data_IF_648941011346
#
_entry.id   IF_648941011346
#
_cell.length_a   1.000
_cell.length_b   1.000
_cell.length_c   1.000
_cell.angle_alpha   90.00
_cell.angle_beta   90.00
_cell.angle_gamma   90.00
#
_symmetry.space_group_name_H-M   'P 1'
#
loop_
_entity.id
_entity.type
_entity.pdbx_description
1 polymer ?
#
# COMPACT_ATOMS: atom_id res chain seq x y z
N UNK A 1 30.17 6.25 -48.71
CA UNK A 1 29.70 5.28 -48.04
C UNK A 1 29.94 5.12 -46.28
N UNK A 2 30.88 5.85 -45.79
CA UNK A 2 31.51 6.04 -44.43
C UNK A 2 31.01 6.98 -43.45
N UNK A 3 30.12 7.99 -44.35
CA UNK A 3 29.15 9.22 -43.69
C UNK A 3 27.52 8.89 -43.42
N UNK A 4 27.15 8.05 -43.58
CA UNK A 4 25.92 7.83 -43.70
C UNK A 4 25.95 6.75 -42.25
N UNK A 5 26.72 5.86 -42.14
CA UNK A 5 26.42 4.97 -40.60
C UNK A 5 26.57 5.98 -39.47
N UNK A 6 27.45 6.94 -39.80
CA UNK A 6 27.58 7.61 -38.46
C UNK A 6 26.42 7.97 -37.92
N UNK A 7 25.23 8.96 -38.89
CA UNK A 7 24.56 9.69 -38.10
C UNK A 7 23.38 8.48 -37.40
N UNK A 8 23.08 7.29 -38.10
CA UNK A 8 21.92 6.18 -37.82
C UNK A 8 22.45 5.66 -36.17
N UNK A 9 23.57 5.49 -35.91
CA UNK A 9 23.98 5.32 -34.77
C UNK A 9 23.91 6.38 -33.50
N UNK A 10 23.79 7.82 -33.80
CA UNK A 10 23.48 8.56 -32.77
C UNK A 10 22.10 8.31 -32.55
N UNK A 11 21.55 8.17 -33.83
CA UNK A 11 19.62 8.05 -33.76
C UNK A 11 19.15 7.06 -32.61
N UNK A 12 19.70 5.88 -32.92
CA UNK A 12 19.47 4.73 -32.03
C UNK A 12 20.18 4.50 -30.63
N UNK A 13 21.05 5.70 -30.51
CA UNK A 13 21.20 6.18 -28.80
C UNK A 13 20.57 6.54 -28.39
N UNK A 14 19.94 7.53 -28.88
CA UNK A 14 18.93 8.29 -28.29
C UNK A 14 17.59 7.80 -28.05
N UNK A 15 17.55 7.70 -28.96
CA UNK A 15 15.75 6.17 -28.48
C UNK A 15 15.66 5.45 -27.89
N UNK A 16 17.19 5.16 -27.01
CA UNK A 16 17.62 3.99 -25.96
C UNK A 16 17.08 4.55 -24.59
N UNK A 17 17.45 6.31 -24.52
CA UNK A 17 17.48 6.97 -23.43
C UNK A 17 15.84 7.71 -23.20
N UNK A 18 14.93 7.34 -23.85
CA UNK A 18 13.82 7.46 -23.22
C UNK A 18 12.63 6.99 -22.83
N UNK A 19 13.25 5.45 -22.26
CA UNK A 19 13.06 4.32 -21.62
C UNK A 19 13.00 4.72 -19.97
N UNK A 20 12.59 6.23 -19.22
CA UNK A 20 12.54 6.03 -17.86
C UNK A 20 10.98 6.04 -17.71
N UNK A 21 10.81 4.77 -17.84
CA UNK A 21 9.60 4.69 -17.36
C UNK A 21 9.40 5.27 -15.96
N UNK A 22 8.68 6.34 -16.04
CA UNK A 22 7.63 7.27 -14.40
C UNK A 22 6.76 5.90 -14.28
N UNK A 23 7.70 5.33 -13.47
CA UNK A 23 7.24 4.34 -13.01
C UNK A 23 6.08 4.54 -11.87
N UNK A 24 4.66 4.83 -12.09
CA UNK A 24 4.37 5.68 -11.04
C UNK A 24 4.12 5.28 -9.93
N UNK A 25 4.26 5.87 -8.67
CA UNK A 25 4.82 5.69 -7.77
C UNK A 25 3.48 4.66 -6.93
N UNK A 26 3.88 3.43 -6.65
CA UNK A 26 3.14 2.65 -6.15
C UNK A 26 1.47 2.77 -5.33
N UNK A 27 0.84 2.32 -5.34
CA UNK A 27 -0.52 2.64 -4.55
C UNK A 27 -0.30 1.84 -3.88
N UNK A 28 -0.09 2.62 -2.01
CA UNK A 28 -0.65 2.23 -1.05
C UNK A 28 -1.58 2.00 -0.17
N UNK A 29 -2.49 3.21 -0.38
CA UNK A 29 -3.65 3.54 0.68
C UNK A 29 -4.09 2.39 0.80
N UNK A 30 -4.70 2.03 1.96
CA UNK A 30 -6.07 0.91 2.13
C UNK A 30 -5.18 0.27 3.39
N UNK A 31 -5.79 -0.71 4.01
CA UNK A 31 -5.87 -1.09 4.82
C UNK A 31 -4.52 -2.58 4.61
N UNK A 32 -3.99 -2.79 5.79
CA UNK A 32 -2.85 -3.63 5.30
C UNK A 32 -3.10 -4.52 6.85
N UNK A 33 -2.91 -5.87 6.16
CA UNK A 33 -2.86 -6.75 7.74
C UNK A 33 -1.76 -7.56 7.81
N UNK A 34 -1.42 -7.99 8.86
CA UNK A 34 -0.24 -9.14 8.92
C UNK A 34 -0.08 -9.88 10.33
N UNK A 35 0.98 -10.92 10.32
CA UNK A 35 1.64 -11.85 10.93
C UNK A 35 2.89 -10.93 11.52
N UNK A 36 3.07 -10.23 12.41
CA UNK A 36 4.11 -9.39 13.64
C UNK A 36 4.87 -10.85 13.80
N UNK A 37 6.32 -10.74 14.64
CA UNK A 37 7.44 -11.45 14.87
C UNK A 37 7.51 -10.24 15.51
N UNK A 38 8.31 -10.29 16.98
CA UNK A 38 9.47 -9.94 17.02
C UNK A 38 10.43 -10.14 18.80
N UNK A 39 11.52 -9.66 18.36
CA UNK A 39 12.38 -10.24 19.18
C UNK A 39 12.54 -8.59 20.32
N UNK A 40 12.48 -9.07 21.62
CA UNK A 40 12.91 -8.34 22.62
C UNK A 40 13.86 -8.30 23.34
N UNK A 41 14.33 -6.70 24.19
CA UNK A 41 15.88 -6.85 24.74
C UNK A 41 16.13 -7.99 25.40
N UNK A 42 15.41 -9.05 25.79
CA UNK A 42 15.52 -9.67 26.82
C UNK A 42 15.79 -10.96 26.12
N UNK A 43 15.46 -11.04 24.69
CA UNK A 43 15.66 -11.83 23.88
C UNK A 43 13.93 -12.99 23.57
N UNK A 44 13.41 -12.56 24.12
CA UNK A 44 12.34 -13.21 24.22
C UNK A 44 11.18 -12.91 22.68
N UNK A 45 10.97 -14.13 22.39
CA UNK A 45 10.53 -13.74 20.67
C UNK A 45 8.89 -13.66 21.12
N UNK A 46 8.26 -12.88 20.23
CA UNK A 46 6.85 -12.66 20.68
C UNK A 46 6.18 -12.95 19.23
N UNK A 47 4.44 -13.51 18.96
CA UNK A 47 3.60 -13.08 18.07
C UNK A 47 2.50 -12.45 18.14
N UNK A 48 2.15 -11.63 17.61
CA UNK A 48 0.70 -10.89 17.24
C UNK A 48 0.59 -10.68 15.61
N UNK A 49 -0.85 -10.25 15.90
CA UNK A 49 -1.28 -9.10 14.47
C UNK A 49 -1.50 -7.90 14.75
N UNK A 50 -1.15 -7.56 13.78
CA UNK A 50 -0.86 -5.59 13.40
C UNK A 50 -1.89 -5.16 11.94
N UNK A 51 -2.45 -4.11 12.51
CA UNK A 51 -3.60 -3.51 11.20
C UNK A 51 -2.27 -2.05 10.46
N UNK A 52 -1.82 -1.95 9.44
CA UNK A 52 -1.40 -0.81 8.92
C UNK A 52 -2.48 -0.55 8.09
N UNK A 53 -2.74 0.81 8.66
CA UNK A 53 -3.75 1.55 7.53
C UNK A 53 -2.87 3.08 6.65
N UNK A 54 -3.03 2.79 5.78
CA UNK A 54 -2.14 4.13 4.91
C UNK A 54 -3.33 4.62 4.20
N UNK A 55 -3.20 6.16 4.63
CA UNK A 55 -4.57 7.17 4.71
C UNK A 55 -4.62 7.67 3.78
N UNK A 56 -3.18 8.30 3.61
CA UNK A 56 -3.05 9.64 2.50
C UNK A 56 -1.35 9.31 1.76
N UNK A 57 -1.61 9.58 0.08
CA UNK A 57 -0.75 9.66 -0.05
C UNK A 57 -0.58 10.15 -1.28
N UNK A 58 0.24 11.21 -1.81
CA UNK A 58 1.14 12.33 -2.77
C UNK A 58 2.11 12.14 -3.40
N UNK A 59 2.81 11.19 -4.27
CA UNK A 59 3.61 10.78 -5.18
C UNK A 59 3.98 9.61 -3.95
N UNK A 60 5.32 9.96 -3.73
CA UNK A 60 5.86 8.71 -2.83
C UNK A 60 6.21 9.51 -1.80
N UNK A 61 5.23 10.42 -1.01
CA UNK A 61 5.13 10.74 0.35
C UNK A 61 4.18 9.83 0.88
N UNK A 62 3.58 9.58 1.83
CA UNK A 62 2.32 8.58 2.68
C UNK A 62 2.47 9.06 3.82
N UNK A 63 0.86 8.71 4.53
CA UNK A 63 1.06 8.79 6.03
C UNK A 63 -0.35 8.05 5.92
N UNK A 64 -0.39 7.34 7.75
CA UNK A 64 -1.01 6.18 8.15
C UNK A 64 -0.81 6.27 9.58
N UNK A 65 -1.45 5.18 10.47
CA UNK A 65 -1.63 4.84 11.49
C UNK A 65 -1.04 2.95 11.27
N UNK A 66 -0.56 2.31 12.28
CA UNK A 66 -0.63 1.52 12.52
C UNK A 66 -1.32 0.73 13.78
N UNK A 67 -1.80 0.09 14.27
CA UNK A 67 -2.69 -0.60 15.35
C UNK A 67 -2.59 -2.28 15.53
N UNK A 68 -2.70 -2.44 17.26
CA UNK A 68 -2.41 -4.02 17.45
C UNK A 68 -3.06 -4.08 18.91
N UNK A 69 -3.34 -5.00 19.45
CA UNK A 69 -3.58 -5.42 20.94
C UNK A 69 -2.21 -5.68 21.39
N UNK A 70 -2.09 -5.18 22.54
CA UNK A 70 -1.04 -5.37 23.60
C UNK A 70 -1.62 -6.85 24.46
N UNK A 71 -0.40 -7.46 24.71
CA UNK A 71 -0.39 -8.90 25.01
C UNK A 71 -1.33 -8.91 26.72
N UNK A 72 -1.44 -8.07 27.24
CA UNK A 72 -1.92 -7.63 28.75
C UNK A 72 -3.23 -6.19 28.72
N UNK A 73 -3.49 -5.89 27.35
CA UNK A 73 -4.79 -4.85 27.53
C UNK A 73 -6.01 -5.41 26.76
N UNK A 74 -6.90 -5.13 26.62
CA UNK A 74 -8.29 -5.85 25.57
C UNK A 74 -8.33 -4.13 24.91
N UNK A 75 -7.68 -3.18 25.23
CA UNK A 75 -7.57 -1.96 24.15
C UNK A 75 -6.73 -1.94 23.19
N UNK A 76 -7.30 -1.62 22.03
CA UNK A 76 -6.48 -1.65 20.47
C UNK A 76 -5.36 -0.19 20.48
N UNK A 77 -4.04 -0.36 20.74
CA UNK A 77 -3.22 0.73 20.36
C UNK A 77 -3.38 1.17 18.88
N UNK A 78 -3.06 2.39 18.60
CA UNK A 78 -2.79 2.89 17.45
C UNK A 78 -1.87 3.66 17.70
N UNK A 79 -0.46 3.64 16.48
CA UNK A 79 0.02 5.13 16.63
C UNK A 79 0.09 5.69 14.92
N UNK A 80 0.53 6.67 14.88
CA UNK A 80 0.53 7.21 13.75
C UNK A 80 2.26 6.93 13.22
N UNK A 81 2.18 7.40 11.73
CA UNK A 81 3.34 7.58 10.64
C UNK A 81 3.48 8.31 9.80
N UNK A 82 4.41 8.90 9.26
CA UNK A 82 4.78 9.44 8.16
C UNK A 82 5.65 8.34 7.43
N UNK A 83 5.73 7.99 5.64
CA UNK A 83 6.55 7.54 5.28
C UNK A 83 6.88 8.14 3.95
N UNK A 84 7.72 6.90 3.32
CA UNK A 84 8.53 7.47 1.44
C UNK A 84 8.66 5.93 1.07
N UNK A 85 8.30 6.10 0.15
CA UNK A 85 8.45 5.27 -1.28
C UNK A 85 10.26 5.61 -1.94
N UNK A 86 10.77 4.42 -2.13
CA UNK A 86 12.13 5.01 -2.21
C UNK A 86 12.28 5.25 -3.92
N UNK A 87 12.89 5.61 -4.35
CA UNK A 87 13.90 6.19 -5.96
C UNK A 87 13.37 4.50 -6.65
N UNK A 88 13.72 3.65 -5.85
CA UNK A 88 13.28 2.01 -6.78
C UNK A 88 11.85 1.44 -6.94
N UNK A 89 10.77 2.42 -6.24
CA UNK A 89 8.66 2.32 -6.14
C UNK A 89 8.93 0.95 -5.56
N UNK A 90 9.99 0.43 -4.90
CA UNK A 90 9.27 -0.84 -3.80
C UNK A 90 10.31 -0.66 -2.45
N UNK A 91 11.16 0.05 -2.32
CA UNK A 91 11.73 -0.17 -0.97
C UNK A 91 10.55 1.64 -0.13
N UNK A 92 10.47 0.92 0.95
CA UNK A 92 9.60 1.65 2.25
C UNK A 92 10.25 2.20 3.33
N UNK A 93 10.18 3.41 3.52
CA UNK A 93 10.72 4.31 4.90
C UNK A 93 9.89 4.66 5.43
N UNK A 94 9.63 4.59 7.35
CA UNK A 94 8.66 5.09 7.77
C UNK A 94 9.11 5.55 9.22
N UNK A 95 9.03 6.74 9.07
CA UNK A 95 9.19 7.62 10.68
C UNK A 95 8.15 7.46 11.37
N UNK A 96 8.20 6.69 12.18
CA UNK A 96 7.24 6.24 13.56
C UNK A 96 7.02 7.71 14.06
N UNK A 97 5.77 7.84 14.59
CA UNK A 97 5.41 9.08 15.85
C UNK A 97 6.10 8.56 17.38
N UNK A 98 6.23 7.68 17.50
CA UNK A 98 6.50 7.24 18.58
C UNK A 98 7.74 6.82 19.10
N UNK A 99 7.90 5.79 18.50
CA UNK A 99 9.46 5.31 18.89
C UNK A 99 9.77 4.30 17.37
N UNK A 100 11.17 4.39 17.22
CA UNK A 100 11.46 3.37 16.33
C UNK A 100 11.67 4.29 14.67
N UNK A 101 12.06 3.05 13.67
CA UNK A 101 12.03 3.95 12.08
C UNK A 101 11.46 2.19 11.67
N UNK A 102 10.71 2.23 10.74
CA UNK A 102 10.43 1.33 9.86
C UNK A 102 10.98 1.26 8.66
N UNK A 103 11.36 0.15 8.51
CA UNK A 103 11.92 -0.48 6.93
C UNK A 103 11.23 -1.17 6.28
N UNK A 104 11.00 -1.37 5.04
CA UNK A 104 10.25 -1.95 4.65
C UNK A 104 10.30 -2.51 3.03
N UNK A 105 10.11 -3.47 1.98
CA UNK A 105 9.90 -3.78 0.71
C UNK A 105 8.56 -4.50 0.12
N UNK A 106 8.15 -3.75 -0.75
CA UNK A 106 6.76 -4.01 -1.68
C UNK A 106 7.36 -5.18 -2.58
N UNK A 107 6.78 -6.68 -1.87
CA UNK A 107 7.20 -7.82 -2.74
C UNK A 107 6.11 -8.17 -3.46
N UNK A 108 5.01 -7.47 -3.68
CA UNK A 108 4.21 -7.45 -4.65
C UNK A 108 3.17 -6.46 -4.68
N UNK A 109 2.32 -6.27 -5.41
CA UNK A 109 0.72 -5.43 -5.01
C UNK A 109 0.42 -5.40 -4.23
N UNK A 110 -0.19 -6.69 -3.21
CA UNK A 110 -0.87 -6.91 -2.00
C UNK A 110 0.12 -6.73 -1.15
N UNK A 111 1.64 -7.00 -1.41
CA UNK A 111 2.43 -8.09 0.17
C UNK A 111 3.32 -7.03 0.37
N UNK A 112 3.98 -6.50 1.32
CA UNK A 112 4.85 -6.15 2.12
C UNK A 112 5.66 -7.12 3.01
N UNK A 113 6.95 -6.83 3.36
CA UNK A 113 7.46 -6.91 4.21
C UNK A 113 8.10 -5.26 4.98
N UNK A 114 7.80 -5.64 6.52
CA UNK A 114 8.87 -4.44 7.34
C UNK A 114 9.49 -5.14 7.92
N UNK A 115 10.12 -4.17 8.92
CA UNK A 115 11.39 -4.38 10.16
C UNK A 115 10.69 -2.92 10.76
N UNK A 116 11.00 -3.34 11.97
CA UNK A 116 10.56 -2.43 12.33
C UNK A 116 11.60 -2.10 13.74
N UNK A 117 12.25 -1.16 13.98
CA UNK A 117 13.76 -0.76 14.96
C UNK A 117 13.32 -0.21 15.90
N UNK A 118 13.50 -0.57 17.04
CA UNK A 118 13.17 0.53 18.53
C UNK A 118 14.81 0.29 19.17
N UNK A 119 15.52 0.72 19.92
CA UNK A 119 16.03 1.33 20.68
C UNK A 119 16.35 1.78 22.34
N UNK A 120 17.17 1.76 22.88
CA UNK A 120 16.72 2.16 24.08
C UNK A 120 16.89 1.29 24.93
N UNK A 121 15.76 1.54 26.64
CA UNK A 121 15.53 1.01 27.42
C UNK A 121 14.37 -0.79 27.04
N UNK A 122 13.87 0.02 26.01
CA UNK A 122 12.70 -0.69 25.74
C UNK A 122 13.11 -1.58 24.14
N UNK A 123 14.08 -1.28 23.85
CA UNK A 123 15.00 -1.92 22.35
C UNK A 123 14.04 -3.21 22.00
N UNK A 124 13.72 -3.77 20.73
CA UNK A 124 12.95 -4.39 20.17
C UNK A 124 13.19 -4.69 18.90
N UNK A 125 13.47 -5.79 17.82
CA UNK A 125 13.16 -5.73 16.38
C UNK A 125 12.03 -6.08 16.34
N UNK A 126 11.45 -5.83 15.27
CA UNK A 126 9.90 -6.33 14.85
C UNK A 126 9.85 -6.65 13.12
N UNK A 127 9.87 -8.15 12.97
CA UNK A 127 9.49 -8.31 11.57
C UNK A 127 7.58 -8.59 11.32
N UNK A 128 7.50 -7.69 9.92
CA UNK A 128 6.04 -7.96 9.94
C UNK A 128 5.74 -8.53 8.57
N UNK A 129 5.05 -9.31 7.95
CA UNK A 129 4.93 -9.77 6.89
C UNK A 129 2.91 -9.75 6.75
N UNK A 130 3.22 -8.32 6.21
CA UNK A 130 1.25 -7.55 5.49
C UNK A 130 0.82 -8.07 4.11
N UNK A 131 -0.44 -8.36 4.49
CA UNK A 131 -1.08 -8.65 3.09
C UNK A 131 -2.11 -7.33 3.16
N UNK A 132 -2.11 -7.01 2.34
CA UNK A 132 -3.37 -5.87 1.48
C UNK A 132 -4.65 -6.87 1.79
N UNK A 133 -5.94 -6.12 3.02
CA UNK A 133 -7.21 -6.74 2.52
C UNK A 133 -8.01 -6.65 1.54
N UNK A 134 -8.32 -7.47 1.09
CA UNK A 134 -9.24 -7.65 -0.04
C UNK A 134 -10.66 -7.34 -0.43
N UNK A 135 -11.84 -7.11 -0.65
CA UNK A 135 -12.93 -6.90 -1.20
C UNK A 135 -13.45 -7.60 -1.58
N UNK A 136 -14.58 -8.46 -0.78
CA UNK A 136 -15.43 -9.55 -1.19
C UNK A 136 -16.52 -9.63 -1.86
N UNK A 137 -17.05 -8.34 -1.25
CA UNK A 137 -18.45 -7.58 -1.11
C UNK A 137 -19.33 -8.51 -2.58
N UNK A 138 -20.27 -8.57 -3.15
CA UNK A 138 -20.84 -8.82 -4.15
C UNK A 138 -21.40 -7.40 -4.43
N UNK A 139 -21.13 -6.73 -5.96
CA UNK A 139 -21.99 -5.66 -6.46
C UNK A 139 -23.14 -5.18 -6.07
N UNK A 140 -23.88 -6.10 -5.58
CA UNK A 140 -25.40 -5.99 -5.25
C UNK A 140 -25.61 -5.52 -3.92
N UNK A 141 -24.41 -5.82 -3.12
CA UNK A 141 -24.56 -5.78 -1.83
C UNK A 141 -24.00 -4.24 -1.48
N UNK A 142 -23.34 -3.31 -2.18
CA UNK A 142 -22.94 -2.32 -2.54
C UNK A 142 -23.84 -0.76 -2.87
N UNK A 143 -24.58 -1.88 -3.95
CA UNK A 143 -25.30 -0.70 -4.95
C UNK A 143 -26.85 -1.31 -3.92
N UNK A 144 -26.84 0.46 -2.87
CA UNK A 144 -27.92 0.34 -1.83
C UNK A 144 -29.02 0.70 -2.62
N UNK A 145 -29.04 1.69 -3.76
CA UNK A 145 -30.37 2.25 -4.19
C UNK A 145 -31.15 1.85 -5.62
N UNK A 146 -29.78 0.44 -5.75
CA UNK A 146 -30.40 -0.65 -7.13
C UNK A 146 -30.38 0.30 -8.14
N UNK A 147 -29.66 1.05 -8.35
CA UNK A 147 -28.99 2.13 -9.83
C UNK A 147 -28.35 1.63 -10.44
N UNK A 148 -28.07 0.55 -10.37
CA UNK A 148 -26.59 -0.48 -11.25
C UNK A 148 -25.69 -0.12 -11.66
N UNK A 149 -25.13 0.71 -10.42
CA UNK A 149 -23.81 1.51 -10.52
C UNK A 149 -23.63 1.87 -8.93
N UNK A 150 -22.52 2.03 -8.77
CA UNK A 150 -21.74 2.29 -7.42
C UNK A 150 -21.14 3.24 -6.74
N UNK A 151 -21.43 4.13 -6.08
CA UNK A 151 -20.91 5.92 -6.18
C UNK A 151 -20.04 5.58 -4.99
N UNK A 152 -18.90 6.43 -4.91
CA UNK A 152 -18.07 6.62 -3.76
C UNK A 152 -19.09 6.63 -2.29
N UNK A 153 -20.00 6.70 -1.91
CA UNK A 153 -20.63 6.77 -1.00
C UNK A 153 -21.26 5.79 -0.10
N UNK A 154 -21.38 5.00 -1.09
CA UNK A 154 -21.95 3.58 -1.12
C UNK A 154 -20.81 2.62 -0.58
N UNK A 155 -19.61 2.62 -1.50
CA UNK A 155 -18.62 2.08 -0.86
C UNK A 155 -17.71 2.60 0.02
N UNK A 156 -17.74 4.11 0.57
CA UNK A 156 -17.16 4.63 2.08
C UNK A 156 -18.55 3.40 3.11
N UNK A 157 -19.75 3.51 2.93
CA UNK A 157 -20.51 2.76 3.90
C UNK A 157 -19.66 1.15 3.92
N UNK A 158 -19.20 0.30 3.03
CA UNK A 158 -19.23 -0.81 3.07
C UNK A 158 -17.43 -0.84 3.45
N UNK A 159 -16.23 0.12 2.86
CA UNK A 159 -15.07 -0.19 2.99
C UNK A 159 -14.59 1.32 3.21
N UNK A 160 -14.94 1.74 4.34
CA UNK A 160 -14.65 3.36 4.28
C UNK A 160 -12.99 3.61 4.06
N UNK A 161 -12.43 3.02 4.66
CA UNK A 161 -10.46 3.32 4.69
C UNK A 161 -9.95 3.34 3.49
N UNK A 162 -11.02 2.11 2.16
CA UNK A 162 -10.19 1.59 0.93
C UNK A 162 -11.45 2.49 0.38
N UNK A 163 -12.22 3.24 0.05
CA UNK A 163 -13.22 3.53 -0.66
C UNK A 163 -12.81 4.21 -1.54
N UNK A 164 -11.76 5.19 -1.59
CA UNK A 164 -11.03 6.10 -2.60
C UNK A 164 -9.77 5.20 -3.39
N UNK A 165 -9.47 4.52 -3.29
CA UNK A 165 -8.86 3.20 -3.58
C UNK A 165 -9.15 2.82 -4.83
N UNK A 166 -10.75 1.92 -3.88
CA UNK A 166 -11.34 0.89 -4.93
C UNK A 166 -11.76 2.07 -5.94
N UNK A 167 -12.36 3.18 -5.69
CA UNK A 167 -12.69 4.12 -6.99
C UNK A 167 -11.63 4.36 -8.04
N UNK A 168 -10.21 4.58 -7.84
CA UNK A 168 -9.19 4.94 -8.71
C UNK A 168 -9.04 3.92 -9.32
N UNK A 169 -9.00 2.97 -9.01
CA UNK A 169 -8.73 1.28 -9.47
C UNK A 169 -10.10 0.47 -10.53
N UNK A 170 -11.27 0.76 -10.00
CA UNK A 170 -11.68 -0.22 -10.32
C UNK A 170 -12.31 0.94 -11.71
N UNK A 171 -12.68 2.06 -11.30
CA UNK A 171 -13.19 3.43 -12.10
C UNK A 171 -12.82 3.45 -13.84
N UNK A 172 -12.29 2.86 -14.95
CA UNK A 172 -11.78 2.18 -15.97
C UNK A 172 -12.23 3.65 -16.65
N UNK A 173 -13.64 3.68 -16.53
CA UNK A 173 -14.03 4.88 -17.81
C UNK A 173 -14.07 6.07 -17.42
N UNK A 174 -13.21 6.46 -15.99
CA UNK A 174 -13.60 7.90 -15.25
C UNK A 174 -14.58 8.81 -15.01
N UNK A 175 -15.78 8.06 -15.31
CA UNK A 175 -17.46 8.74 -15.15
C UNK A 175 -17.44 8.96 -13.32
N UNK A 176 -17.13 8.45 -12.37
CA UNK A 176 -16.97 8.70 -10.70
C UNK A 176 -17.72 7.85 -10.54
N UNK A 177 -18.33 6.71 -11.51
CA UNK A 177 -19.49 5.49 -10.68
C UNK A 177 -18.57 4.02 -11.34
N UNK A 178 -19.10 2.81 -10.57
CA UNK A 178 -18.36 1.43 -11.16
C UNK A 178 -19.69 0.97 -11.62
N UNK A 179 -19.69 0.57 -12.52
CA UNK A 179 -20.62 0.01 -12.93
C UNK A 179 -19.98 -1.81 -12.46
N UNK A 180 -20.98 -2.92 -13.51
CA UNK A 180 -20.96 -3.95 -12.19
C UNK A 180 -19.28 -4.97 -13.52
N UNK A 181 -19.66 -4.58 -14.33
CA UNK A 181 -18.13 -4.80 -15.15
C UNK A 181 -16.98 -4.29 -14.59
N UNK A 182 -16.85 -2.82 -14.48
CA UNK A 182 -15.45 -2.62 -13.97
C UNK A 182 -15.36 -3.41 -12.15
N UNK A 183 -16.52 -3.79 -11.45
CA UNK A 183 -16.20 -4.09 -9.94
C UNK A 183 -15.72 -5.67 -10.64
N UNK A 184 -16.38 -6.09 -11.01
CA UNK A 184 -15.56 -7.73 -11.56
C UNK A 184 -14.31 -7.56 -12.15
N UNK A 185 -13.99 -6.81 -13.27
CA UNK A 185 -12.59 -6.84 -13.33
C UNK A 185 -12.16 -6.34 -12.20
N UNK A 186 -12.50 -5.39 -11.00
CA UNK A 186 -11.42 -4.98 -10.04
C UNK A 186 -10.51 -6.50 -9.23
N UNK A 187 -12.50 -7.28 -9.11
CA UNK A 187 -12.09 -8.98 -8.89
C UNK A 187 -10.52 -9.33 -9.05
N UNK A 188 -10.66 -9.42 -10.49
CA UNK A 188 -9.99 -9.90 -11.19
C UNK A 188 -8.81 -10.04 -11.73
N UNK A 189 -8.28 -8.63 -11.30
CA UNK A 189 -6.92 -8.05 -11.12
C UNK A 189 -6.52 -8.33 -9.37
N UNK A 190 -6.75 -8.98 -8.76
CA UNK A 190 -6.12 -8.70 -7.48
C UNK A 190 -6.50 -10.90 -7.38
#
# INVERSE_FOLDING_TARGET
MKRILSCSVIVLALVLMSSFALAGNPELRGTWVGMVKMITKDGKIKENKAVFVIKKQEGNLFSGNKAWFAEDKDNLITEGFGGIIGADGVSLYFAEHEEGYTLGTLIGKEKMALYNLESGRKAKAIYYNMERIRFARAFVDIDKDGNKTIIRSEIVKVYPLNAGRIMREADLNKDGKLSKKEWEELKKKQ
#
